data_IF_588879151300
#
_entry.id   IF_588879151300
#
_cell.length_a   1.000
_cell.length_b   1.000
_cell.length_c   1.000
_cell.angle_alpha   90.00
_cell.angle_beta   90.00
_cell.angle_gamma   90.00
#
_symmetry.space_group_name_H-M   'P 1'
#
loop_
_entity.id
_entity.type
_entity.pdbx_description
1 polymer ?
#
# COMPACT_ATOMS: atom_id res chain seq x y z
N UNK A 1 15.81 -22.16 1.79
CA UNK A 1 15.58 -22.35 0.16
C UNK A 1 14.46 -20.94 -0.81
N UNK A 2 15.05 -19.57 -0.82
CA UNK A 2 14.47 -18.38 -0.93
C UNK A 2 14.38 -18.14 -2.47
N UNK A 3 15.86 -18.68 -3.45
CA UNK A 3 15.72 -18.64 -4.40
C UNK A 3 14.84 -18.78 -5.97
N UNK A 4 13.77 -20.12 -5.87
CA UNK A 4 13.20 -19.93 -6.62
C UNK A 4 11.78 -19.54 -6.45
N UNK A 5 11.61 -18.72 -5.26
CA UNK A 5 10.45 -17.62 -4.99
C UNK A 5 9.80 -16.14 -5.74
N UNK A 6 10.48 -16.54 -6.13
CA UNK A 6 10.47 -14.90 -7.01
C UNK A 6 10.43 -15.22 -8.60
N UNK A 7 8.98 -14.61 -9.40
CA UNK A 7 8.81 -14.66 -10.94
C UNK A 7 9.64 -13.74 -11.84
N UNK A 8 10.82 -14.39 -12.01
CA UNK A 8 12.01 -13.51 -12.97
C UNK A 8 10.87 -13.29 -14.32
N UNK A 9 10.13 -13.97 -14.38
CA UNK A 9 8.88 -13.78 -15.95
C UNK A 9 8.31 -12.35 -16.06
N UNK A 10 8.23 -11.25 -15.04
CA UNK A 10 8.08 -10.09 -15.07
C UNK A 10 9.28 -8.81 -15.35
N UNK A 11 10.19 -9.19 -15.53
CA UNK A 11 11.24 -8.31 -16.02
C UNK A 11 10.81 -8.21 -17.47
N UNK A 12 10.03 -7.18 -17.37
CA UNK A 12 10.08 -6.58 -18.96
C UNK A 12 10.53 -5.54 -18.91
N UNK A 13 11.22 -5.05 -19.99
CA UNK A 13 12.72 -4.35 -20.27
C UNK A 13 12.37 -2.66 -19.47
N UNK A 14 11.68 -2.41 -19.12
CA UNK A 14 11.09 -1.03 -18.93
C UNK A 14 10.93 -0.19 -17.57
N UNK A 15 12.10 -0.33 -16.80
CA UNK A 15 12.03 0.86 -16.01
C UNK A 15 12.75 0.09 -14.84
N UNK A 16 14.27 0.29 -14.85
CA UNK A 16 15.36 0.38 -14.15
C UNK A 16 15.92 1.61 -13.73
N UNK A 17 15.21 2.07 -12.30
CA UNK A 17 16.13 3.14 -11.91
C UNK A 17 16.68 2.97 -10.22
N UNK A 18 17.28 2.02 -10.04
CA UNK A 18 18.04 1.69 -8.72
C UNK A 18 18.90 2.85 -8.54
N UNK A 19 19.07 3.77 -7.21
CA UNK A 19 20.19 4.67 -7.55
C UNK A 19 21.41 3.63 -7.19
N UNK A 20 22.57 4.10 -8.15
CA UNK A 20 23.97 4.41 -7.97
C UNK A 20 24.54 3.83 -6.28
N UNK A 21 23.85 4.76 -5.28
CA UNK A 21 24.19 4.71 -4.15
C UNK A 21 23.52 3.14 -3.53
N UNK A 22 22.25 2.84 -3.58
CA UNK A 22 21.54 1.58 -3.09
C UNK A 22 22.50 0.06 -3.70
N UNK A 23 22.82 0.03 -5.05
CA UNK A 23 24.00 -0.77 -5.26
C UNK A 23 24.98 -0.95 -4.85
N UNK A 24 26.07 0.11 -4.78
CA UNK A 24 27.04 0.62 -3.60
C UNK A 24 26.87 -0.20 -2.32
N UNK A 25 25.44 0.15 -1.81
CA UNK A 25 25.70 -0.64 -0.47
C UNK A 25 24.99 -1.92 -0.34
N UNK A 26 24.61 -2.43 -1.42
CA UNK A 26 24.71 -4.12 -1.90
C UNK A 26 25.94 -4.77 -1.56
N UNK A 27 26.63 -4.06 -2.52
CA UNK A 27 27.89 -4.69 -3.12
C UNK A 27 28.97 -4.72 -1.38
N UNK A 28 28.92 -3.77 -1.02
CA UNK A 28 29.55 -3.29 0.44
C UNK A 28 28.98 -4.89 1.55
N UNK A 29 27.62 -4.66 1.58
CA UNK A 29 26.98 -5.75 2.25
C UNK A 29 27.60 -6.99 2.25
N UNK A 30 27.70 -7.32 1.31
CA UNK A 30 27.89 -8.52 0.20
C UNK A 30 29.49 -9.00 0.51
N UNK A 31 30.57 -8.30 0.69
CA UNK A 31 31.64 -7.98 0.98
C UNK A 31 32.00 -8.61 2.42
N UNK A 32 31.34 -7.63 3.51
CA UNK A 32 31.27 -7.81 4.85
C UNK A 32 31.12 -8.91 5.44
N UNK A 33 29.92 -9.53 4.68
CA UNK A 33 28.96 -10.38 5.24
C UNK A 33 29.82 -11.79 5.22
N UNK A 34 29.33 -12.88 5.93
CA UNK A 34 29.78 -14.20 6.01
C UNK A 34 28.35 -14.92 6.21
N UNK A 35 28.60 -16.28 5.48
CA UNK A 35 27.43 -17.13 5.89
C UNK A 35 27.75 -18.18 6.46
N UNK A 36 26.95 -19.03 7.59
CA UNK A 36 25.32 -17.82 7.89
C UNK A 36 26.00 -16.57 8.49
N UNK A 37 25.21 -15.63 8.00
CA UNK A 37 25.82 -14.34 8.76
C UNK A 37 25.26 -14.24 10.39
N UNK A 38 25.99 -13.93 11.37
CA UNK A 38 25.89 -13.55 12.26
C UNK A 38 24.88 -12.86 13.44
N UNK A 39 24.21 -13.12 14.22
CA UNK A 39 22.93 -13.24 14.87
C UNK A 39 23.47 -12.14 15.91
N UNK A 40 22.45 -10.82 15.58
CA UNK A 40 23.40 -9.46 16.85
C UNK A 40 22.62 -10.24 18.26
N UNK A 41 23.41 -9.89 18.87
CA UNK A 41 23.06 -9.73 20.69
C UNK A 41 22.01 -8.88 20.65
N UNK A 42 21.97 -7.74 20.21
CA UNK A 42 20.69 -6.49 20.19
C UNK A 42 19.38 -6.93 19.15
N UNK A 43 18.75 -7.09 20.02
CA UNK A 43 17.66 -7.70 19.43
C UNK A 43 17.18 -6.44 18.80
N UNK A 44 16.78 -6.97 17.38
CA UNK A 44 16.31 -5.77 16.50
C UNK A 44 14.88 -4.83 17.10
N UNK A 45 15.18 -3.54 17.25
CA UNK A 45 13.99 -2.75 17.48
C UNK A 45 13.40 -1.94 15.86
N UNK A 46 11.93 -2.79 14.79
CA UNK A 46 11.98 -1.70 14.03
C UNK A 46 12.18 -0.11 13.59
N UNK A 47 12.81 0.55 13.12
CA UNK A 47 13.28 1.65 13.04
C UNK A 47 12.30 2.30 12.07
N UNK A 48 11.51 1.75 11.22
CA UNK A 48 10.42 1.88 10.48
C UNK A 48 9.54 3.52 10.86
N UNK A 49 9.47 3.54 12.26
CA UNK A 49 8.98 4.78 12.79
C UNK A 49 10.06 5.92 13.10
N UNK A 50 11.02 6.09 12.52
CA UNK A 50 12.27 7.29 12.89
C UNK A 50 11.59 8.13 11.86
N UNK A 51 11.34 8.98 11.91
CA UNK A 51 11.17 10.09 10.50
C UNK A 51 12.48 10.37 10.15
N UNK A 52 12.46 9.99 8.50
CA UNK A 52 12.97 10.09 7.61
C UNK A 52 12.98 11.54 7.50
N UNK A 53 13.48 12.57 7.60
CA UNK A 53 13.29 14.10 7.92
C UNK A 53 12.89 14.05 6.22
N UNK A 54 11.51 14.20 5.93
CA UNK A 54 10.89 14.75 4.88
C UNK A 54 11.08 16.12 4.68
N UNK A 55 11.28 17.27 5.78
CA UNK A 55 12.09 18.57 5.60
C UNK A 55 13.43 18.18 5.39
N UNK A 56 13.49 18.90 4.01
CA UNK A 56 15.30 19.10 3.93
C UNK A 56 16.10 19.85 5.54
N UNK A 57 17.31 19.30 5.81
CA UNK A 57 17.95 20.19 6.95
C UNK A 57 18.00 21.43 6.47
N UNK A 58 17.47 22.35 7.35
CA UNK A 58 17.15 23.92 7.23
C UNK A 58 18.67 24.44 7.06
N UNK A 59 18.27 25.11 5.77
CA UNK A 59 19.47 26.17 5.15
C UNK A 59 20.80 26.28 6.23
N UNK A 60 21.96 26.24 6.47
CA UNK A 60 22.89 26.71 7.04
C UNK A 60 22.40 28.34 7.29
N UNK A 61 22.66 28.83 8.23
CA UNK A 61 22.51 30.21 8.25
C UNK A 61 23.72 30.47 8.21
N UNK A 62 24.83 29.95 7.88
CA UNK A 62 26.24 30.36 7.68
C UNK A 62 26.70 29.49 6.57
N UNK A 63 27.58 30.28 5.36
CA UNK A 63 28.06 29.37 4.69
C UNK A 63 29.50 29.56 4.73
N UNK A 64 30.01 29.00 6.02
CA UNK A 64 30.95 28.10 6.24
C UNK A 64 31.48 27.09 5.60
N UNK A 65 32.44 26.84 5.19
CA UNK A 65 33.03 25.82 4.39
C UNK A 65 32.47 24.38 5.86
N UNK A 66 32.44 24.63 7.00
CA UNK A 66 31.90 23.78 7.92
C UNK A 66 30.67 23.31 7.60
N UNK A 67 30.17 24.49 8.26
CA UNK A 67 28.60 24.82 7.73
C UNK A 67 27.82 23.99 6.56
N UNK A 68 28.27 24.42 5.50
CA UNK A 68 27.51 23.67 4.08
C UNK A 68 28.32 22.35 4.40
N UNK A 69 29.40 21.94 4.50
CA UNK A 69 29.73 20.14 4.66
C UNK A 69 28.87 19.46 5.88
N UNK A 70 28.66 19.91 6.97
CA UNK A 70 27.55 19.50 7.69
C UNK A 70 26.13 19.60 7.49
N UNK A 71 26.14 20.65 6.25
CA UNK A 71 24.70 20.60 5.69
C UNK A 71 24.60 19.45 4.07
N UNK A 72 25.51 19.43 3.52
CA UNK A 72 25.87 18.33 2.75
C UNK A 72 25.76 17.30 3.72
N UNK A 73 26.20 16.97 4.78
CA UNK A 73 26.10 15.71 5.01
C UNK A 73 25.39 14.95 5.76
N UNK A 74 23.94 15.74 6.25
CA UNK A 74 22.84 15.52 6.72
C UNK A 74 21.92 15.48 4.94
N UNK A 75 22.33 15.88 4.04
CA UNK A 75 21.57 15.57 2.52
C UNK A 75 21.96 14.32 2.55
N UNK A 76 22.99 13.76 2.76
CA UNK A 76 23.53 12.32 1.81
C UNK A 76 23.02 10.85 3.18
N UNK A 77 21.84 10.23 3.08
CA UNK A 77 22.06 9.41 3.85
C UNK A 77 22.38 8.04 3.49
N UNK A 78 22.70 7.99 2.37
CA UNK A 78 23.27 6.47 2.14
C UNK A 78 24.90 6.57 2.29
N UNK A 79 25.33 7.90 2.12
CA UNK A 79 27.06 7.75 1.94
C UNK A 79 27.30 8.05 3.51
N UNK A 80 26.31 7.92 4.40
CA UNK A 80 26.48 7.80 6.15
C UNK A 80 26.88 6.18 6.15
N UNK A 81 25.63 5.53 5.58
CA UNK A 81 25.69 3.98 5.63
C UNK A 81 26.77 3.43 4.63
N UNK A 82 27.65 3.79 3.23
CA UNK A 82 28.97 3.46 2.44
C UNK A 82 29.55 3.73 3.81
N UNK A 83 29.90 4.80 4.04
CA UNK A 83 31.21 5.36 5.12
C UNK A 83 31.07 4.26 6.23
N UNK A 84 29.55 3.80 6.64
CA UNK A 84 29.62 2.87 7.88
C UNK A 84 30.02 1.31 7.70
N UNK A 85 29.78 0.95 6.18
CA UNK A 85 29.87 -0.33 5.59
C UNK A 85 31.49 -0.23 5.69
N UNK A 86 32.24 1.07 5.10
CA UNK A 86 33.91 0.64 4.90
C UNK A 86 34.72 0.97 5.95
N UNK A 87 33.70 1.30 7.03
CA UNK A 87 34.56 1.32 8.17
C UNK A 87 34.67 0.31 8.94
N UNK A 88 33.04 -0.89 8.39
CA UNK A 88 32.93 -1.80 8.69
C UNK A 88 34.27 -3.14 8.37
N UNK A 89 34.01 -2.84 7.21
CA UNK A 89 35.11 -3.41 5.87
C UNK A 89 36.27 -3.22 6.45
N UNK A 90 37.03 -2.14 6.72
CA UNK A 90 38.40 -1.78 7.37
C UNK A 90 38.98 -2.09 8.59
N UNK A 91 37.42 -2.69 9.04
CA UNK A 91 37.47 -3.36 10.78
C UNK A 91 37.38 -4.82 10.60
N UNK A 92 37.72 -5.25 9.48
CA UNK A 92 37.16 -6.73 9.20
C UNK A 92 36.58 -7.18 10.04
N UNK A 93 35.47 -6.12 10.23
CA UNK A 93 34.08 -6.99 11.28
C UNK A 93 33.30 -7.08 10.21
N UNK A 94 32.51 -8.62 10.53
CA UNK A 94 31.19 -8.75 9.80
C UNK A 94 30.08 -7.88 10.10
N UNK A 95 28.83 -8.23 8.87
CA UNK A 95 27.93 -7.72 8.83
C UNK A 95 26.54 -8.41 9.76
N UNK A 96 26.17 -8.43 10.70
CA UNK A 96 25.21 -9.32 11.46
C UNK A 96 23.87 -8.64 10.96
N UNK A 97 22.60 -9.58 11.70
CA UNK A 97 21.04 -9.84 11.24
C UNK A 97 20.80 -7.95 11.25
N UNK A 98 21.01 -7.29 12.29
CA UNK A 98 20.54 -6.21 12.27
C UNK A 98 21.09 -5.06 11.53
N UNK A 99 22.53 -5.10 10.74
CA UNK A 99 22.72 -4.86 9.24
C UNK A 99 21.65 -4.62 8.42
N UNK A 100 21.57 -6.52 8.16
CA UNK A 100 20.71 -6.34 7.64
C UNK A 100 19.27 -5.88 7.54
N UNK A 101 18.44 -6.03 8.30
CA UNK A 101 17.16 -5.47 8.52
C UNK A 101 17.55 -4.29 8.66
N UNK A 102 17.95 -3.26 9.05
CA UNK A 102 18.64 -1.70 8.53
C UNK A 102 18.16 -1.54 7.32
N UNK A 103 19.10 -1.93 6.50
CA UNK A 103 19.11 -1.95 4.99
C UNK A 103 17.88 -1.82 4.40
N UNK A 104 17.70 -3.36 4.66
CA UNK A 104 16.22 -3.33 3.76
C UNK A 104 15.32 -2.37 4.23
N UNK A 105 15.02 -1.82 5.37
CA UNK A 105 14.30 -0.90 5.41
C UNK A 105 14.34 0.41 5.50
N UNK A 106 15.73 0.97 5.00
CA UNK A 106 15.76 2.29 4.50
C UNK A 106 15.84 2.22 2.92
N UNK A 107 16.24 0.78 1.90
CA UNK A 107 15.80 0.87 0.84
C UNK A 107 14.53 1.54 -0.12
N UNK A 108 14.01 1.91 -0.67
CA UNK A 108 13.27 3.00 -0.84
C UNK A 108 12.79 2.19 -2.18
N UNK A 109 13.46 1.66 -2.84
CA UNK A 109 13.06 1.19 -4.64
C UNK A 109 12.42 -0.37 -4.29
N UNK A 110 11.70 -0.80 -5.17
CA UNK A 110 11.61 -2.58 -4.86
C UNK A 110 12.46 -3.15 -5.23
N UNK A 111 13.48 -2.71 -6.44
CA UNK A 111 14.32 -3.66 -6.96
C UNK A 111 15.12 -3.99 -6.12
N UNK A 112 16.38 -3.25 -5.21
CA UNK A 112 17.30 -3.50 -4.48
C UNK A 112 16.73 -4.04 -3.25
N UNK A 113 15.15 -4.07 -2.67
CA UNK A 113 14.89 -4.57 -1.45
C UNK A 113 14.29 -6.25 -2.12
N UNK A 114 14.03 -6.48 -3.59
CA UNK A 114 14.00 -7.86 -4.03
C UNK A 114 15.35 -8.62 -4.15
N UNK A 115 16.52 -7.78 -4.96
CA UNK A 115 18.05 -8.30 -4.46
C UNK A 115 18.18 -9.07 -3.07
N UNK A 116 17.90 -7.74 -2.31
CA UNK A 116 18.12 -8.06 -1.18
C UNK A 116 17.74 -9.47 -0.14
N UNK A 117 16.43 -9.35 -0.55
CA UNK A 117 15.17 -10.89 0.21
C UNK A 117 16.45 -11.90 -0.76
N UNK A 118 16.72 -12.23 -1.97
CA UNK A 118 17.24 -13.42 -2.02
C UNK A 118 18.68 -13.44 -1.88
N UNK A 119 19.48 -12.29 -1.36
CA UNK A 119 20.88 -12.29 -0.64
C UNK A 119 20.60 -12.57 0.63
N UNK A 120 19.50 -12.61 1.69
CA UNK A 120 19.27 -12.76 2.39
C UNK A 120 19.02 -14.29 2.59
N UNK A 121 18.62 -14.70 1.60
CA UNK A 121 18.49 -16.62 1.57
C UNK A 121 19.35 -17.03 1.69
N UNK A 122 20.51 -16.59 0.47
CA UNK A 122 21.87 -17.03 0.40
C UNK A 122 22.66 -16.75 1.69
N UNK A 123 22.61 -15.94 2.18
CA UNK A 123 23.26 -15.50 3.35
C UNK A 123 22.73 -16.64 5.02
N UNK A 124 21.80 -16.93 4.64
CA UNK A 124 21.05 -17.36 5.73
C UNK A 124 20.32 -16.89 6.99
N UNK A 125 19.57 -15.39 6.54
CA UNK A 125 19.62 -14.46 7.20
C UNK A 125 18.03 -14.62 7.19
N UNK A 126 17.68 -14.75 8.52
CA UNK A 126 16.26 -15.11 9.63
C UNK A 126 15.27 -13.52 8.92
N UNK A 127 14.17 -14.14 8.35
CA UNK A 127 13.27 -12.93 7.94
C UNK A 127 12.52 -12.26 8.77
N UNK A 128 12.55 -13.03 9.49
CA UNK A 128 11.95 -12.63 10.88
C UNK A 128 12.97 -11.55 11.77
N UNK A 129 12.28 -9.94 11.57
CA UNK A 129 10.94 -9.92 12.44
C UNK A 129 11.17 -8.71 10.55
N UNK A 130 11.61 -8.78 9.63
CA UNK A 130 11.17 -7.95 8.11
C UNK A 130 9.64 -8.11 7.72
N UNK A 131 9.27 -9.30 7.55
CA UNK A 131 8.20 -9.66 6.76
C UNK A 131 7.16 -8.64 7.06
N UNK A 132 6.64 -7.80 8.06
CA UNK A 132 5.76 -6.48 8.23
C UNK A 132 6.34 -5.69 6.99
N UNK A 133 7.45 -5.70 6.65
CA UNK A 133 8.26 -4.24 5.62
C UNK A 133 8.51 -4.53 4.42
N UNK A 134 7.40 -6.39 4.10
CA UNK A 134 7.41 -6.74 2.26
C UNK A 134 6.42 -5.85 1.58
N UNK A 135 5.29 -5.06 1.65
CA UNK A 135 4.96 -4.26 1.50
C UNK A 135 5.18 -3.18 0.33
N UNK A 136 6.10 -3.20 0.23
CA UNK A 136 6.51 -2.04 -0.60
C UNK A 136 6.77 -2.78 -2.63
N UNK A 137 7.28 -4.37 -2.30
CA UNK A 137 7.86 -5.38 -2.85
C UNK A 137 6.46 -6.32 -2.86
N UNK A 138 5.64 -6.04 -2.94
CA UNK A 138 4.35 -7.19 -2.97
C UNK A 138 4.06 -7.80 -3.86
N UNK A 139 4.12 -6.75 -5.29
CA UNK A 139 3.84 -6.72 -6.64
C UNK A 139 5.00 -8.21 -7.15
N UNK A 140 6.17 -8.36 -6.90
CA UNK A 140 6.84 -9.08 -7.12
C UNK A 140 6.85 -10.40 -6.81
N UNK A 141 5.44 -11.14 -5.60
CA UNK A 141 5.32 -12.09 -5.22
C UNK A 141 3.90 -12.76 -5.78
N UNK A 142 3.67 -13.94 -6.47
CA UNK A 142 2.34 -14.43 -6.36
C UNK A 142 1.67 -15.18 -4.98
N UNK A 143 0.59 -15.16 -4.27
CA UNK A 143 -0.06 -15.39 -3.27
C UNK A 143 0.51 -16.85 -2.71
N UNK A 144 0.82 -17.69 -3.60
CA UNK A 144 1.59 -19.26 -3.24
C UNK A 144 2.79 -18.81 -2.35
N UNK A 145 3.86 -17.77 -3.36
CA UNK A 145 5.10 -17.69 -2.96
C UNK A 145 5.36 -16.93 -1.69
N UNK A 146 4.16 -15.79 -1.63
CA UNK A 146 4.31 -14.97 -0.14
C UNK A 146 4.02 -16.26 0.80
N UNK A 147 3.11 -17.33 0.71
CA UNK A 147 2.48 -17.92 1.38
C UNK A 147 3.72 -18.77 2.50
N UNK A 148 4.13 -19.61 1.16
CA UNK A 148 5.45 -20.28 1.24
C UNK A 148 6.27 -19.53 2.12
N UNK A 149 7.24 -18.15 1.89
CA UNK A 149 7.64 -17.18 2.49
C UNK A 149 7.17 -17.50 4.12
N UNK A 150 5.95 -17.17 4.54
CA UNK A 150 5.56 -17.14 5.43
C UNK A 150 5.04 -18.28 6.42
N UNK A 151 5.04 -19.22 5.94
CA UNK A 151 5.02 -20.65 6.13
C UNK A 151 6.14 -20.99 6.68
N UNK A 152 7.70 -21.32 5.56
CA UNK A 152 8.91 -21.35 5.99
C UNK A 152 9.62 -20.32 7.31
N UNK A 153 9.17 -19.00 7.66
CA UNK A 153 9.71 -18.24 8.75
C UNK A 153 9.05 -18.51 9.88
N UNK A 154 8.21 -19.61 10.20
CA UNK A 154 6.57 -20.32 10.57
C UNK A 154 5.85 -19.58 11.24
N UNK A 155 5.08 -18.70 9.88
CA UNK A 155 3.48 -18.31 10.41
C UNK A 155 3.00 -18.90 9.37
N UNK A 156 2.20 -19.34 10.22
CA UNK A 156 1.19 -20.31 9.22
C UNK A 156 -0.26 -20.15 9.75
N UNK A 157 -1.09 -20.37 8.11
CA UNK A 157 -2.40 -19.59 8.31
C UNK A 157 -3.24 -20.36 8.75
N UNK A 158 -3.09 -21.41 9.09
CA UNK A 158 -4.22 -22.42 9.36
C UNK A 158 -4.74 -22.31 10.73
N UNK A 159 -3.61 -21.76 11.76
CA UNK A 159 -3.62 -22.09 13.15
C UNK A 159 -3.86 -20.19 13.81
N UNK A 160 -4.32 -19.47 12.62
CA UNK A 160 -4.53 -18.09 12.96
C UNK A 160 -4.08 -17.16 13.90
N UNK A 161 -2.50 -18.48 14.00
CA UNK A 161 -1.60 -17.09 14.94
C UNK A 161 -0.37 -16.06 13.86
N UNK A 162 -1.05 -15.83 12.77
CA UNK A 162 -0.42 -15.02 11.92
C UNK A 162 -0.74 -13.74 12.24
N UNK A 163 0.19 -12.37 12.05
CA UNK A 163 0.04 -10.94 12.44
C UNK A 163 -0.96 -10.29 11.21
N UNK A 164 -1.75 -9.75 11.31
CA UNK A 164 -2.20 -8.46 10.85
C UNK A 164 -1.67 -8.03 9.96
N UNK A 165 -0.70 -7.73 10.04
CA UNK A 165 0.55 -7.10 8.83
C UNK A 165 0.25 -8.03 8.14
N UNK A 166 0.54 -9.20 8.07
CA UNK A 166 0.77 -10.13 6.83
C UNK A 166 -0.08 -10.94 6.13
N UNK A 167 -1.50 -10.72 6.67
CA UNK A 167 -2.59 -11.31 6.05
C UNK A 167 -3.23 -10.04 5.55
N UNK A 168 -2.56 -9.20 5.19
CA UNK A 168 -3.40 -7.53 5.11
C UNK A 168 -1.99 -7.63 3.76
N UNK A 169 -1.40 -7.97 3.84
CA UNK A 169 -0.31 -8.18 2.33
C UNK A 169 -0.46 -9.05 1.21
N UNK A 170 -1.17 -10.36 2.19
CA UNK A 170 -1.25 -11.42 1.09
C UNK A 170 -2.75 -11.05 0.47
N UNK A 171 -3.54 -10.69 1.28
CA UNK A 171 -4.80 -9.45 0.48
C UNK A 171 -4.30 -8.88 -0.81
N UNK A 172 -3.94 -8.36 -0.25
CA UNK A 172 -3.27 -6.80 -1.47
C UNK A 172 -2.16 -7.95 -2.44
N UNK A 173 -1.36 -9.46 -2.28
CA UNK A 173 -0.87 -9.86 -3.29
C UNK A 173 -2.37 -10.66 -3.98
N UNK A 174 -3.31 -11.35 -3.72
CA UNK A 174 -4.26 -11.87 -4.17
C UNK A 174 -5.15 -10.87 -5.27
N UNK A 175 -5.31 -9.35 -4.38
CA UNK A 175 -6.05 -8.23 -5.60
C UNK A 175 -5.23 -8.13 -6.28
N UNK A 176 -4.17 -8.12 -6.24
CA UNK A 176 -3.09 -7.47 -7.72
C UNK A 176 -2.86 -8.79 -8.66
N UNK A 177 -3.45 -10.35 -8.28
CA UNK A 177 -3.39 -11.14 -9.03
C UNK A 177 -4.96 -11.16 -9.64
N UNK A 178 -5.69 -10.21 -9.60
CA UNK A 178 -7.20 -10.12 -9.88
C UNK A 178 -8.30 -11.72 -9.21
N UNK A 179 -7.46 -11.92 -7.94
CA UNK A 179 -7.82 -13.19 -7.00
C UNK A 179 -8.82 -12.90 -6.08
N UNK A 180 -9.63 -11.48 -6.21
CA UNK A 180 -10.20 -11.16 -5.30
C UNK A 180 -11.38 -11.80 -4.37
N UNK A 181 -12.10 -13.05 -5.35
CA UNK A 181 -13.09 -14.34 -4.97
C UNK A 181 -12.50 -15.16 -4.35
N UNK A 182 -11.33 -15.51 -4.60
CA UNK A 182 -10.42 -16.81 -3.67
C UNK A 182 -10.55 -16.07 -2.00
N UNK A 183 -9.37 -15.02 -2.51
CA UNK A 183 -9.14 -14.40 -0.98
C UNK A 183 -10.20 -14.03 -0.23
N UNK A 184 -11.33 -13.43 -0.42
CA UNK A 184 -12.52 -13.03 0.17
C UNK A 184 -12.91 -14.49 0.71
N UNK A 185 -13.22 -15.49 -0.01
CA UNK A 185 -13.77 -16.93 0.17
C UNK A 185 -13.10 -17.72 1.11
N UNK A 186 -11.47 -17.39 1.27
CA UNK A 186 -10.77 -17.73 2.02
C UNK A 186 -10.90 -17.36 3.52
N UNK A 187 -10.94 -15.85 3.54
CA UNK A 187 -11.57 -14.88 4.40
C UNK A 187 -12.64 -15.40 5.80
N UNK A 188 -13.44 -16.17 4.88
CA UNK A 188 -14.89 -16.26 5.23
C UNK A 188 -15.14 -17.34 5.36
N UNK A 189 -14.61 -18.45 4.99
CA UNK A 189 -14.11 -19.79 5.07
C UNK A 189 -13.64 -20.23 6.40
N UNK A 190 -12.74 -19.37 6.47
CA UNK A 190 -11.54 -19.72 7.89
C UNK A 190 -12.27 -18.81 8.90
N UNK A 191 -13.00 -19.63 10.15
CA UNK A 191 -13.32 -18.77 11.00
C UNK A 191 -11.80 -17.61 12.06
N UNK A 192 -10.46 -18.56 11.94
CA UNK A 192 -9.72 -17.76 12.24
C UNK A 192 -9.36 -16.44 11.88
N UNK A 193 -9.64 -16.32 10.55
CA UNK A 193 -9.26 -14.89 9.72
C UNK A 193 -10.46 -14.02 10.16
N UNK A 194 -11.56 -14.10 10.36
CA UNK A 194 -12.90 -13.32 10.43
C UNK A 194 -12.59 -11.95 11.46
N UNK A 195 -11.89 -12.61 12.36
CA UNK A 195 -10.96 -11.58 13.03
C UNK A 195 -10.56 -10.10 12.47
N UNK A 196 -10.14 -10.66 11.66
CA UNK A 196 -8.97 -9.50 9.96
C UNK A 196 -9.89 -8.94 9.67
N UNK A 197 -11.30 -8.87 9.98
CA UNK A 197 -12.63 -8.09 9.09
C UNK A 197 -12.28 -6.62 9.67
N UNK A 198 -11.56 -5.76 9.50
CA UNK A 198 -11.47 -4.46 10.04
C UNK A 198 -11.18 -3.52 9.21
N UNK A 199 -11.19 -2.04 9.23
CA UNK A 199 -11.50 -0.97 8.67
C UNK A 199 -10.06 -0.92 7.83
N UNK A 200 -8.53 -2.13 8.57
CA UNK A 200 -7.61 -1.80 7.86
C UNK A 200 -7.58 -2.48 6.69
N UNK A 201 -8.45 -4.22 6.60
CA UNK A 201 -8.86 -4.59 5.70
C UNK A 201 -9.55 -4.40 4.58
N UNK A 202 -10.58 -3.61 5.14
CA UNK A 202 -11.21 -2.66 3.82
C UNK A 202 -10.69 -1.33 2.96
N UNK A 203 -9.41 -1.18 3.33
CA UNK A 203 -8.85 -0.15 2.95
C UNK A 203 -7.64 -0.67 1.59
N UNK A 204 -7.53 -1.74 1.89
CA UNK A 204 -6.57 -2.45 1.29
C UNK A 204 -7.51 -2.90 0.19
N UNK A 205 -8.93 -3.10 0.13
CA UNK A 205 -10.06 -4.08 -1.22
C UNK A 205 -10.37 -2.54 -1.67
N UNK A 206 -10.79 -1.64 -1.03
CA UNK A 206 -11.29 -0.14 -1.57
C UNK A 206 -10.08 0.25 -2.46
N UNK A 207 -8.91 0.38 -1.74
CA UNK A 207 -7.81 1.03 -2.28
C UNK A 207 -7.90 0.46 -4.22
N UNK A 208 -7.52 -1.31 -4.07
CA UNK A 208 -7.72 -1.85 -5.49
C UNK A 208 -8.57 -1.63 -6.13
N UNK A 209 -9.69 -1.60 -6.02
CA UNK A 209 -11.25 -1.88 -6.53
C UNK A 209 -10.84 0.27 -7.19
N UNK A 210 -10.35 0.61 -6.61
CA UNK A 210 -10.60 2.54 -6.63
C UNK A 210 -9.97 2.80 -7.73
N UNK A 211 -8.47 2.00 -7.62
CA UNK A 211 -7.39 2.12 -8.39
C UNK A 211 -7.75 1.55 -10.00
N UNK A 212 -8.42 0.11 -9.97
CA UNK A 212 -9.04 -0.56 -11.19
C UNK A 212 -10.24 0.42 -12.11
N UNK A 213 -10.60 1.73 -11.22
CA UNK A 213 -12.03 1.96 -11.53
C UNK A 213 -13.12 1.68 -11.69
N UNK A 214 -13.09 0.42 -10.01
CA UNK A 214 -14.10 -0.39 -9.99
C UNK A 214 -15.02 0.49 -8.54
N UNK A 215 -15.49 2.28 -8.72
CA UNK A 215 -16.33 2.65 -7.74
C UNK A 215 -17.29 1.35 -7.27
N UNK A 216 -17.67 1.20 -8.10
CA UNK A 216 -19.26 0.44 -7.35
C UNK A 216 -19.04 -0.60 -6.73
N UNK A 217 -18.05 -1.45 -6.99
CA UNK A 217 -17.40 -2.51 -5.89
C UNK A 217 -17.06 -1.58 -4.19
N UNK A 218 -16.26 -0.77 -4.52
CA UNK A 218 -15.78 -0.10 -3.20
C UNK A 218 -16.99 0.61 -2.54
N UNK A 219 -17.93 0.61 -2.78
CA UNK A 219 -19.41 1.24 -2.25
C UNK A 219 -20.55 -0.01 -1.85
N UNK A 220 -20.55 -1.31 -2.70
CA UNK A 220 -21.06 -2.28 -2.23
C UNK A 220 -20.48 -2.85 -1.25
N UNK A 221 -18.96 -2.94 -0.92
CA UNK A 221 -18.61 -3.49 0.19
C UNK A 221 -18.10 -2.69 1.20
N UNK A 222 -17.98 -1.76 1.44
CA UNK A 222 -18.33 -1.18 2.41
C UNK A 222 -19.80 -0.90 2.99
N UNK A 223 -20.94 -1.44 2.23
CA UNK A 223 -22.28 -1.44 2.55
C UNK A 223 -22.16 -2.84 3.19
N UNK A 224 -21.63 -3.71 2.91
CA UNK A 224 -21.57 -5.55 2.92
C UNK A 224 -21.02 -5.60 3.96
N UNK A 225 -19.75 -5.03 4.40
CA UNK A 225 -18.87 -4.78 5.48
C UNK A 225 -19.90 -4.38 7.08
N UNK A 226 -20.26 -2.63 7.07
CA UNK A 226 -21.34 -2.37 7.53
C UNK A 226 -22.74 -3.41 8.28
N UNK A 227 -23.22 -3.96 7.11
CA UNK A 227 -24.40 -4.70 7.13
C UNK A 227 -24.05 -5.95 8.12
N UNK A 228 -23.54 -6.91 7.60
CA UNK A 228 -22.87 -7.83 8.13
C UNK A 228 -21.58 -8.36 9.01
N UNK A 229 -20.55 -7.41 9.17
CA UNK A 229 -19.84 -7.58 10.38
C UNK A 229 -19.54 -6.01 10.94
N UNK A 230 -20.49 -5.26 10.79
CA UNK A 230 -20.65 -4.19 11.70
C UNK A 230 -19.22 -3.00 11.40
N UNK A 231 -18.27 -2.80 10.85
CA UNK A 231 -17.75 -2.23 10.16
C UNK A 231 -17.93 -1.01 9.59
N UNK A 232 -17.61 -0.02 10.52
CA UNK A 232 -17.91 1.26 9.62
C UNK A 232 -16.78 2.45 8.69
N UNK A 233 -17.33 1.63 7.72
CA UNK A 233 -16.08 2.14 6.95
C UNK A 233 -16.73 3.13 5.80
N UNK A 234 -17.66 4.06 6.09
CA UNK A 234 -18.07 4.93 5.31
C UNK A 234 -17.15 6.07 5.31
N UNK A 235 -16.67 6.65 6.72
CA UNK A 235 -15.70 7.56 6.92
C UNK A 235 -14.15 7.42 5.94
N UNK A 236 -14.30 6.18 5.91
CA UNK A 236 -12.72 5.89 4.88
C UNK A 236 -13.16 5.78 3.44
N UNK A 237 -14.42 5.46 2.91
CA UNK A 237 -14.40 5.24 1.75
C UNK A 237 -15.10 7.11 1.21
N UNK A 238 -15.41 7.88 2.08
CA UNK A 238 -15.39 9.56 1.82
C UNK A 238 -14.26 9.49 1.27
N UNK A 239 -13.17 9.35 2.26
CA UNK A 239 -12.44 9.97 1.90
C UNK A 239 -11.38 9.57 0.86
N UNK A 240 -11.51 7.94 0.50
CA UNK A 240 -10.85 7.51 -0.43
C UNK A 240 -11.47 7.65 -1.98
N UNK A 241 -12.72 7.76 -1.68
CA UNK A 241 -13.40 8.39 -2.60
C UNK A 241 -13.35 9.82 -3.50
N UNK A 242 -12.87 10.88 -2.89
CA UNK A 242 -12.61 12.17 -2.88
C UNK A 242 -11.41 12.36 -2.92
N UNK A 243 -10.09 11.76 -2.30
CA UNK A 243 -8.69 12.22 -2.24
C UNK A 243 -7.90 10.99 -3.34
N UNK A 244 -8.72 10.01 -3.80
CA UNK A 244 -8.15 8.79 -4.21
C UNK A 244 -8.50 9.10 -5.37
N UNK A 245 -10.01 8.45 -5.72
CA UNK A 245 -10.55 8.02 -6.92
C UNK A 245 -10.64 9.77 -7.77
N UNK A 246 -11.61 10.03 -7.11
CA UNK A 246 -11.67 11.27 -8.28
C UNK A 246 -10.53 12.62 -8.16
N UNK A 247 -9.48 12.49 -6.98
CA UNK A 247 -8.44 13.38 -8.01
C UNK A 247 -7.66 12.63 -8.64
N UNK A 248 -7.64 12.06 -9.50
CA UNK A 248 -6.83 11.49 -11.05
C UNK A 248 -7.94 10.55 -11.92
N UNK A 249 -9.12 10.40 -11.30
CA UNK A 249 -10.21 10.17 -12.27
C UNK A 249 -10.61 11.41 -13.59
N UNK A 250 -10.74 11.07 -14.98
CA UNK A 250 -11.12 12.28 -15.57
C UNK A 250 -12.84 12.75 -15.07
N UNK A 251 -13.18 13.86 -15.89
CA UNK A 251 -14.61 14.26 -15.29
C UNK A 251 -15.45 13.37 -16.27
N UNK A 252 -16.53 13.09 -15.79
CA UNK A 252 -17.66 11.94 -16.67
C UNK A 252 -19.33 12.80 -15.43
N UNK A 253 -20.13 12.29 -16.36
CA UNK A 253 -21.40 12.15 -16.27
C UNK A 253 -22.25 13.18 -15.07
N UNK A 254 -21.32 11.87 -14.58
CA UNK A 254 -22.03 11.63 -13.01
C UNK A 254 -20.81 12.33 -11.88
N UNK A 255 -20.01 12.45 -12.14
CA UNK A 255 -18.92 13.03 -11.57
C UNK A 255 -18.86 13.97 -9.97
N UNK A 256 -19.74 14.96 -10.83
CA UNK A 256 -19.88 16.20 -9.67
C UNK A 256 -20.88 15.73 -8.53
N UNK A 257 -22.17 14.68 -9.32
CA UNK A 257 -23.10 14.00 -8.24
C UNK A 257 -22.46 12.93 -7.26
N UNK A 258 -21.54 12.35 -7.78
CA UNK A 258 -20.83 11.66 -6.90
C UNK A 258 -19.66 12.26 -6.00
N UNK A 259 -19.30 13.30 -6.07
CA UNK A 259 -18.82 14.20 -5.06
C UNK A 259 -19.99 15.06 -4.28
N UNK A 260 -20.84 15.54 -4.30
CA UNK A 260 -21.91 16.08 -3.66
C UNK A 260 -22.89 15.03 -2.72
N UNK A 261 -23.06 14.03 -3.39
CA UNK A 261 -23.23 13.25 -1.78
C UNK A 261 -22.38 12.28 -1.05
N UNK A 262 -21.24 12.34 -1.50
CA UNK A 262 -19.83 11.88 -0.79
C UNK A 262 -19.41 13.23 0.73
N UNK A 263 -19.15 14.57 -0.06
CA UNK A 263 -18.75 16.19 0.39
C UNK A 263 -19.34 15.88 2.25
N UNK A 264 -21.17 15.68 1.87
CA UNK A 264 -21.50 15.88 3.56
C UNK A 264 -20.51 15.33 4.52
N UNK A 265 -20.10 13.92 3.98
CA UNK A 265 -19.21 13.04 4.85
C UNK A 265 -17.96 13.63 5.60
N UNK A 266 -17.61 14.71 4.61
CA UNK A 266 -16.51 15.37 4.67
C UNK A 266 -16.80 16.38 6.28
N UNK A 267 -17.43 16.62 6.53
CA UNK A 267 -18.04 17.35 7.41
C UNK A 267 -18.64 16.76 8.72
N UNK A 268 -19.06 15.60 8.08
CA UNK A 268 -19.57 14.72 9.30
C UNK A 268 -18.91 14.07 10.22
N UNK A 269 -17.51 13.63 9.53
CA UNK A 269 -16.75 12.87 9.61
C UNK A 269 -15.17 13.35 9.87
N UNK A 270 -14.92 14.36 10.03
CA UNK A 270 -13.93 15.39 9.74
C UNK A 270 -12.99 14.91 8.98
N UNK A 271 -13.18 14.31 7.76
CA UNK A 271 -11.98 13.81 6.49
C UNK A 271 -11.54 15.27 6.43
N UNK A 272 -10.16 15.03 5.93
CA UNK A 272 -8.90 15.94 5.24
C UNK A 272 -8.67 15.92 4.00
N UNK A 273 -9.40 17.09 3.17
CA UNK A 273 -9.26 16.80 1.50
C UNK A 273 -7.95 17.42 1.47
N UNK A 274 -6.90 16.36 0.38
CA UNK A 274 -6.12 17.35 0.24
C UNK A 274 -5.82 18.31 -0.98
N UNK A 275 -5.12 19.04 -1.17
CA UNK A 275 -4.66 19.95 -1.62
C UNK A 275 -4.91 19.83 -3.66
N UNK A 276 -5.08 18.85 -3.77
CA UNK A 276 -4.68 18.07 -5.60
C UNK A 276 -6.36 18.39 -4.81
N UNK A 277 -7.15 17.29 -4.53
CA UNK A 277 -8.59 17.46 -4.27
C UNK A 277 -9.41 18.29 -4.67
N UNK A 278 -8.50 19.53 -3.39
CA UNK A 278 -9.29 20.71 -3.48
C UNK A 278 -9.35 21.83 -5.05
N UNK A 279 -7.99 21.90 -5.39
CA UNK A 279 -7.88 22.12 -6.58
C UNK A 279 -8.41 21.64 -8.12
N UNK A 280 -8.75 20.27 -8.24
CA UNK A 280 -9.47 19.54 -8.94
C UNK A 280 -11.07 20.22 -8.94
N UNK A 281 -11.42 20.02 -7.57
CA UNK A 281 -12.95 20.35 -7.43
C UNK A 281 -13.16 22.23 -7.87
N UNK A 282 -12.38 22.94 -7.18
CA UNK A 282 -12.36 24.43 -7.87
C UNK A 282 -12.28 24.60 -9.42
N UNK A 283 -11.45 23.47 -10.26
CA UNK A 283 -11.06 23.71 -11.43
C UNK A 283 -12.08 22.90 -12.11
N UNK A 284 -12.65 21.91 -11.45
CA UNK A 284 -14.49 21.73 -12.19
C UNK A 284 -15.19 22.85 -12.14
N UNK A 285 -15.14 23.52 -10.92
CA UNK A 285 -16.29 24.87 -11.15
C UNK A 285 -15.91 25.83 -12.10
N UNK A 286 -14.97 26.46 -12.18
CA UNK A 286 -14.49 27.07 -12.88
C UNK A 286 -14.64 26.60 -14.47
N UNK A 287 -14.24 25.38 -14.92
CA UNK A 287 -14.55 25.04 -16.01
C UNK A 287 -16.32 25.18 -16.40
N UNK A 288 -17.09 24.73 -15.76
CA UNK A 288 -18.51 24.65 -16.69
C UNK A 288 -19.62 25.47 -15.75
N UNK A 289 -18.56 26.83 -15.01
CA UNK A 289 -19.14 27.99 -14.66
C UNK A 289 -20.70 27.52 -13.27
N UNK A 290 -20.02 26.30 -12.45
CA UNK A 290 -20.75 26.24 -11.49
C UNK A 290 -20.39 26.63 -9.94
N UNK A 291 -21.01 26.71 -8.94
CA UNK A 291 -20.63 27.10 -7.73
C UNK A 291 -19.90 26.25 -7.03
N UNK A 292 -19.10 26.60 -6.33
CA UNK A 292 -18.45 25.63 -5.44
C UNK A 292 -19.34 25.14 -4.04
N UNK A 293 -20.44 25.23 -4.11
CA UNK A 293 -21.42 24.91 -3.34
C UNK A 293 -21.74 23.29 -3.30
N UNK A 294 -20.87 21.85 -3.25
CA UNK A 294 -20.57 20.73 -3.21
C UNK A 294 -20.89 20.04 -1.89
N UNK A 295 -21.50 20.42 -1.11
CA UNK A 295 -22.23 20.01 0.08
C UNK A 295 -23.89 20.06 0.14
N UNK A 296 -24.42 20.85 -1.08
CA UNK A 296 -25.74 20.75 -1.32
C UNK A 296 -26.03 19.78 -2.16
N UNK A 297 -27.11 18.53 -2.08
CA UNK A 297 -27.64 17.70 -3.13
C UNK A 297 -28.48 18.46 -4.05
N UNK A 298 -28.42 18.46 -5.44
CA UNK A 298 -29.56 19.23 -6.23
C UNK A 298 -30.05 18.08 -7.53
N UNK A 299 -31.26 17.89 -7.77
CA UNK A 299 -31.43 17.75 -8.67
C UNK A 299 -31.19 15.87 -9.02
N UNK A 300 -30.07 15.73 -10.20
CA UNK A 300 -30.01 14.07 -10.74
C UNK A 300 -28.99 13.66 -9.23
N UNK A 301 -28.67 14.50 -8.30
CA UNK A 301 -27.97 13.89 -7.31
C UNK A 301 -28.69 12.90 -6.13
N UNK A 302 -30.03 13.22 -6.47
CA UNK A 302 -31.05 12.04 -5.45
C UNK A 302 -31.19 11.16 -6.28
N UNK A 303 -31.35 11.28 -7.05
CA UNK A 303 -31.59 10.21 -7.98
C UNK A 303 -30.42 8.84 -8.04
N UNK A 304 -29.25 9.64 -8.15
CA UNK A 304 -27.89 8.86 -8.18
C UNK A 304 -27.91 8.07 -7.09
N UNK A 305 -28.28 8.91 -5.99
CA UNK A 305 -27.74 8.70 -4.66
C UNK A 305 -28.23 7.52 -3.95
N UNK A 306 -30.32 7.37 -4.72
CA UNK A 306 -31.01 6.36 -4.25
C UNK A 306 -30.15 5.19 -5.02
N UNK A 307 -30.19 5.17 -6.36
CA UNK A 307 -29.68 4.48 -7.28
C UNK A 307 -28.28 3.80 -6.33
N UNK A 308 -27.12 4.63 -5.93
CA UNK A 308 -26.27 4.28 -5.25
C UNK A 308 -26.57 2.87 -4.09
N UNK A 309 -27.65 3.60 -3.29
CA UNK A 309 -27.72 2.72 -2.02
C UNK A 309 -28.76 1.26 -1.90
N UNK A 310 -29.57 1.65 -3.53
CA UNK A 310 -30.51 0.42 -3.51
C UNK A 310 -30.02 -0.70 -4.07
N UNK A 311 -29.49 0.11 -5.58
CA UNK A 311 -28.71 -0.85 -6.42
C UNK A 311 -27.12 -1.76 -6.51
N UNK A 312 -26.71 -0.99 -5.32
CA UNK A 312 -24.92 -1.59 -5.49
C UNK A 312 -24.91 -2.32 -4.01
N UNK A 313 -25.96 -3.30 -3.90
CA UNK A 313 -25.84 -4.11 -2.61
C UNK A 313 -25.84 -5.34 -3.07
N UNK A 314 -24.77 -6.29 -2.63
CA UNK A 314 -24.96 -7.81 -2.32
C UNK A 314 -25.78 -8.35 -1.30
N UNK A 315 -26.73 -9.27 -1.81
CA UNK A 315 -27.93 -9.89 -0.65
C UNK A 315 -26.69 -11.16 -0.03
N UNK A 316 -25.84 -11.78 -0.26
CA UNK A 316 -25.50 -13.01 -0.09
C UNK A 316 -23.92 -12.77 0.07
N UNK A 317 -22.94 -13.14 -0.67
CA UNK A 317 -21.56 -12.82 -1.15
C UNK A 317 -21.31 -12.05 -1.88
N UNK A 318 -20.50 -11.01 -1.57
CA UNK A 318 -19.29 -10.54 -2.73
C UNK A 318 -19.11 -10.96 -3.98
N UNK A 319 -19.55 -10.48 -5.18
CA UNK A 319 -19.46 -11.20 -6.31
C UNK A 319 -18.50 -9.97 -6.73
N UNK A 320 -17.30 -10.28 -7.18
CA UNK A 320 -16.34 -9.54 -7.54
C UNK A 320 -16.00 -9.17 -9.10
N UNK A 321 -16.72 -9.96 -10.18
CA UNK A 321 -16.80 -9.80 -11.42
C UNK A 321 -18.09 -9.46 -11.71
N UNK A 322 -18.11 -8.20 -12.94
CA UNK A 322 -18.85 -7.43 -13.04
C UNK A 322 -20.23 -7.88 -13.52
N UNK A 323 -20.40 -8.82 -14.89
CA UNK A 323 -20.48 -9.26 -15.39
C UNK A 323 -21.71 -10.54 -14.66
N UNK A 324 -21.18 -10.74 -13.31
CA UNK A 324 -21.87 -11.52 -12.55
C UNK A 324 -22.57 -10.98 -11.78
N UNK A 325 -22.82 -9.81 -11.53
CA UNK A 325 -23.72 -9.22 -10.52
C UNK A 325 -25.27 -8.66 -11.11
N UNK A 326 -26.03 -8.53 -10.34
CA UNK A 326 -27.14 -8.08 -11.29
C UNK A 326 -27.70 -7.42 -12.04
N UNK A 327 -28.34 -6.96 -12.80
CA UNK A 327 -28.90 -6.20 -13.87
C UNK A 327 -29.08 -4.86 -13.49
N UNK A 328 -29.38 -4.59 -11.99
CA UNK A 328 -29.55 -3.53 -11.44
C UNK A 328 -27.99 -2.73 -11.32
N UNK A 329 -27.26 -3.94 -10.43
CA UNK A 329 -25.91 -3.57 -10.01
C UNK A 329 -24.94 -3.00 -11.04
N UNK A 330 -25.21 -3.83 -12.16
CA UNK A 330 -24.77 -3.72 -13.35
C UNK A 330 -24.62 -2.13 -14.23
N UNK A 331 -26.20 -1.77 -14.30
CA UNK A 331 -26.78 -0.80 -14.36
C UNK A 331 -26.04 0.57 -13.53
N UNK A 332 -26.33 0.55 -12.62
CA UNK A 332 -25.63 1.51 -11.34
C UNK A 332 -24.29 1.43 -11.64
N UNK A 333 -23.80 1.02 -11.88
CA UNK A 333 -21.94 0.64 -11.60
C UNK A 333 -21.64 1.33 -12.80
N UNK A 334 -22.18 1.18 -13.81
CA UNK A 334 -22.18 1.91 -15.47
C UNK A 334 -22.27 3.56 -15.51
N UNK A 335 -23.88 3.57 -14.69
CA UNK A 335 -23.90 4.79 -14.29
C UNK A 335 -23.45 5.59 -13.45
N UNK A 336 -22.74 5.33 -13.00
CA UNK A 336 -21.82 6.36 -11.96
C UNK A 336 -20.25 6.21 -12.27
N UNK A 337 -19.75 5.71 -13.57
CA UNK A 337 -18.36 5.66 -14.56
C UNK A 337 -17.39 4.32 -14.26
N UNK A 338 -17.92 3.44 -13.57
CA UNK A 338 -17.24 2.08 -13.79
C UNK A 338 -17.36 1.52 -15.30
N UNK A 339 -16.69 1.82 -15.89
CA UNK A 339 -16.21 1.06 -17.08
C UNK A 339 -16.12 -0.60 -17.17
N UNK A 340 -16.34 -1.13 -18.30
CA UNK A 340 -15.66 -2.59 -18.33
C UNK A 340 -15.18 -3.82 -17.69
#
# INVERSE_FOLDING_TARGET
MISPLLNHRMLGKSHFMSTVDEETIIELLQNISKTPVAVSEVKYVSFADLPHSKKLPPLPKDLSEKSIVDYVNKLVSFRQIIERLDILKGKESAANTNTWYYLFNVFKNPEPKVKMLELMGEYEVPLKPMLGSLSPIIDYFTPEQLTELYESEGNFLENGQIDPVLVNQLVACYLKDSRAGEVWSMIQSNSSWEKFITPGLFVIFANHFLKNNQLAFAIAFANYLQKNYKVNATPILTSMILNVYLKDCPYFDRWLSIVRIFMPGVKKYQVFLNSKTMSNLNDYCSLHNISNHFDVMEGQDFATRKAIYSDLVWKDMPIFELSENSPEFVKTAKFIGQAE
#
